data_IF_840763495153
#
_entry.id   IF_840763495153
#
_cell.length_a   1.000
_cell.length_b   1.000
_cell.length_c   1.000
_cell.angle_alpha   90.00
_cell.angle_beta   90.00
_cell.angle_gamma   90.00
#
_symmetry.space_group_name_H-M   'P 1'
#
loop_
_entity.id
_entity.type
_entity.pdbx_description
1 polymer ?
#
# COMPACT_ATOMS: atom_id res chain seq x y z
N UNK A 1 8.70 13.15 -21.66
CA UNK A 1 8.61 12.86 -20.28
C UNK A 1 7.31 12.02 -20.30
N UNK A 2 6.87 11.05 -20.53
CA UNK A 2 6.08 9.98 -19.57
C UNK A 2 6.51 9.54 -18.22
N UNK A 3 6.05 10.75 -17.46
CA UNK A 3 6.06 10.35 -15.97
C UNK A 3 6.06 9.05 -15.32
N UNK A 4 6.05 8.51 -14.53
CA UNK A 4 6.55 7.77 -13.69
C UNK A 4 5.27 7.59 -13.15
N UNK A 5 3.87 7.70 -13.09
CA UNK A 5 2.53 7.91 -12.76
C UNK A 5 1.88 6.70 -13.17
N UNK A 6 2.26 5.80 -14.05
CA UNK A 6 1.51 4.53 -14.26
C UNK A 6 1.86 3.40 -13.59
N UNK A 7 2.89 2.97 -12.44
CA UNK A 7 3.15 1.43 -11.55
C UNK A 7 2.07 1.80 -10.58
N UNK A 8 1.10 2.99 -10.07
CA UNK A 8 0.19 2.39 -9.76
C UNK A 8 -0.70 1.48 -9.95
N UNK A 9 -1.12 1.49 -10.92
CA UNK A 9 -2.26 0.64 -10.94
C UNK A 9 -1.36 -0.66 -11.38
N UNK A 10 -0.43 -0.75 -11.47
CA UNK A 10 0.65 -2.61 -11.71
C UNK A 10 0.27 -3.82 -10.55
N UNK A 11 0.15 -3.10 -9.66
CA UNK A 11 0.26 -3.69 -8.01
C UNK A 11 -1.42 -3.95 -8.08
N UNK A 12 -2.90 -3.35 -8.99
CA UNK A 12 -4.15 -3.68 -8.30
C UNK A 12 -4.53 -5.10 -9.24
N UNK A 13 -3.55 -6.04 -10.38
CA UNK A 13 -3.94 -6.90 -10.73
C UNK A 13 -3.75 -8.70 -10.24
N UNK A 14 -3.42 -8.13 -9.39
CA UNK A 14 -2.89 -9.85 -9.08
C UNK A 14 -3.87 -10.78 -7.44
N UNK A 15 -5.30 -9.98 -7.56
CA UNK A 15 -6.33 -10.82 -7.23
C UNK A 15 -6.55 -11.02 -6.06
N UNK A 16 -5.37 -11.63 -5.18
CA UNK A 16 -5.02 -12.30 -3.70
C UNK A 16 -5.25 -11.36 -2.57
N UNK A 17 -6.58 -10.52 -2.88
CA UNK A 17 -6.61 -9.04 -1.89
C UNK A 17 -7.42 -9.76 -0.15
N UNK A 18 -7.96 -11.05 -0.01
CA UNK A 18 -8.16 -12.15 0.89
C UNK A 18 -7.55 -12.57 2.06
N UNK A 19 -6.35 -12.76 0.97
CA UNK A 19 -4.67 -13.64 1.53
C UNK A 19 -4.28 -12.52 2.31
N UNK A 20 -3.94 -11.02 1.68
CA UNK A 20 -3.34 -9.89 1.87
C UNK A 20 -3.66 -8.77 2.76
N UNK A 21 -4.70 -9.44 3.86
CA UNK A 21 -5.10 -8.57 4.72
C UNK A 21 -3.91 -8.30 5.72
N UNK A 22 -3.47 -9.63 6.32
CA UNK A 22 -2.33 -9.37 7.22
C UNK A 22 -1.51 -9.04 7.00
N UNK A 23 -0.99 -8.88 5.30
CA UNK A 23 0.47 -8.55 5.09
C UNK A 23 0.39 -6.83 5.18
N UNK A 24 -0.74 -6.55 4.93
CA UNK A 24 -0.96 -5.04 5.04
C UNK A 24 -0.80 -4.46 5.77
N UNK A 25 -1.41 -4.60 7.64
CA UNK A 25 -1.22 -4.62 8.45
C UNK A 25 -0.11 -4.15 8.85
N UNK A 26 0.69 -5.92 8.57
CA UNK A 26 1.90 -5.73 9.44
C UNK A 26 2.97 -5.20 8.33
N UNK A 27 2.46 -4.68 7.15
CA UNK A 27 2.98 -3.38 6.34
C UNK A 27 3.06 -1.99 6.97
N UNK A 28 2.18 -1.71 7.53
CA UNK A 28 1.31 -0.27 8.13
C UNK A 28 1.88 -0.20 9.18
N UNK A 29 2.64 -1.36 10.28
CA UNK A 29 2.98 -1.37 11.22
C UNK A 29 4.64 -1.12 11.85
N UNK A 30 5.38 -1.95 10.46
CA UNK A 30 6.10 -1.63 10.01
C UNK A 30 6.62 0.06 9.76
N UNK A 31 6.02 0.12 8.60
CA UNK A 31 6.19 1.73 7.88
C UNK A 31 6.05 2.26 9.32
N UNK A 32 4.83 2.59 9.96
CA UNK A 32 5.00 3.58 11.14
C UNK A 32 6.06 3.23 12.00
N UNK A 33 5.95 2.18 12.30
CA UNK A 33 6.98 1.84 13.24
C UNK A 33 8.56 2.97 13.19
N UNK A 34 9.11 2.61 11.69
CA UNK A 34 10.55 2.83 11.17
C UNK A 34 10.81 4.22 10.58
N UNK A 35 9.31 4.54 9.83
CA UNK A 35 9.38 5.69 9.12
C UNK A 35 8.12 7.07 10.02
N UNK A 36 7.15 6.68 10.64
CA UNK A 36 6.52 7.03 11.04
C UNK A 36 4.76 7.60 10.62
N UNK A 37 4.28 7.89 10.98
CA UNK A 37 2.61 7.73 10.30
C UNK A 37 2.55 8.73 9.64
N UNK A 38 3.48 9.95 9.39
CA UNK A 38 3.10 10.88 8.25
C UNK A 38 4.08 10.83 7.27
N UNK A 39 4.77 9.84 7.20
CA UNK A 39 5.92 9.62 6.09
C UNK A 39 4.87 9.11 4.79
N UNK A 40 5.28 9.85 3.74
CA UNK A 40 4.36 9.57 2.28
C UNK A 40 4.75 8.11 2.21
N UNK A 41 5.62 7.27 2.14
CA UNK A 41 5.52 5.65 2.17
C UNK A 41 4.39 5.30 2.88
N UNK A 42 4.26 5.26 4.07
CA UNK A 42 3.14 4.93 5.30
C UNK A 42 1.89 4.99 4.84
N UNK A 43 1.72 6.05 4.35
CA UNK A 43 0.38 7.00 3.60
C UNK A 43 -0.25 6.24 2.69
N UNK A 44 0.98 6.17 1.61
CA UNK A 44 1.10 4.91 0.19
C UNK A 44 0.66 3.43 0.69
N UNK A 45 1.12 3.15 1.84
CA UNK A 45 0.54 1.52 2.22
C UNK A 45 -1.01 1.27 2.33
N UNK A 46 -1.02 2.62 3.76
CA UNK A 46 -2.53 2.93 3.95
C UNK A 46 -3.48 2.73 2.71
N UNK A 47 -3.30 3.77 1.78
CA UNK A 47 -3.97 3.61 0.59
C UNK A 47 -4.57 2.62 -0.10
N UNK A 48 -3.51 1.82 -0.27
CA UNK A 48 -3.69 0.64 -1.01
C UNK A 48 -4.21 -0.38 0.20
N UNK A 49 -4.35 -0.71 1.21
CA UNK A 49 -4.72 -1.43 1.58
C UNK A 49 -6.58 -0.71 2.10
N UNK A 50 -7.25 0.21 2.26
CA UNK A 50 -8.34 1.38 1.72
C UNK A 50 -8.89 0.67 0.47
N UNK A 51 -7.59 0.75 -0.54
CA UNK A 51 -8.14 0.57 -2.32
C UNK A 51 -8.42 -1.13 -1.95
N UNK A 52 -7.87 -2.01 -1.16
CA UNK A 52 -8.11 -3.35 -1.28
C UNK A 52 -9.28 -3.71 -0.04
N UNK A 53 -9.81 -2.50 0.51
CA UNK A 53 -11.23 -3.22 1.22
C UNK A 53 -12.37 -2.58 0.81
N UNK A 54 -12.61 -1.65 -0.31
CA UNK A 54 -13.32 -0.93 -1.22
C UNK A 54 -13.88 -2.05 -2.57
#
# INVERSE_FOLDING_TARGET
MVSLNNLAPLYYCQGRYTETEPLYREAIKIATQVLGENYPHTQTVYQNYLRMLS
#
